data_IF_236269804315
#
_entry.id   IF_236269804315
#
_cell.length_a   1.000
_cell.length_b   1.000
_cell.length_c   1.000
_cell.angle_alpha   90.00
_cell.angle_beta   90.00
_cell.angle_gamma   90.00
#
_symmetry.space_group_name_H-M   'P 1'
#
loop_
_entity.id
_entity.type
_entity.pdbx_description
1 polymer ?
#
# COMPACT_ATOMS: atom_id res chain seq x y z
N UNK A 1 16.42 14.98 0.84
CA UNK A 1 16.27 13.27 0.04
C UNK A 1 15.80 12.19 0.73
N UNK A 2 15.25 11.73 0.14
CA UNK A 2 14.11 10.46 0.92
C UNK A 2 15.24 9.72 1.62
N UNK A 3 14.48 9.03 2.38
CA UNK A 3 15.67 8.00 3.27
C UNK A 3 14.89 6.70 3.44
N UNK A 4 14.83 5.77 2.82
CA UNK A 4 15.00 4.67 2.46
C UNK A 4 15.86 3.31 3.82
N UNK A 5 14.75 2.35 4.51
CA UNK A 5 16.03 1.70 4.90
C UNK A 5 15.67 -0.06 4.66
N UNK A 6 16.86 -0.52 4.28
CA UNK A 6 16.81 -1.73 3.57
C UNK A 6 17.13 -3.20 4.83
N UNK A 7 16.27 -3.92 4.94
CA UNK A 7 16.45 -4.66 6.09
C UNK A 7 16.74 -6.41 5.33
N UNK A 8 18.22 -6.57 4.84
CA UNK A 8 18.44 -7.75 4.28
C UNK A 8 19.99 -8.39 4.96
N UNK A 9 19.56 -9.86 4.98
CA UNK A 9 20.94 -10.02 5.72
C UNK A 9 21.62 -10.66 4.86
N UNK A 10 21.48 -10.91 3.63
CA UNK A 10 22.81 -10.71 2.79
C UNK A 10 23.25 -10.07 2.17
N UNK A 11 24.71 -9.64 2.75
CA UNK A 11 25.61 -8.35 2.48
C UNK A 11 25.41 -7.55 1.05
N UNK A 12 25.88 -9.13 0.42
CA UNK A 12 26.11 -8.74 -1.06
C UNK A 12 24.65 -8.21 -1.93
N UNK A 13 23.67 -9.02 -1.61
CA UNK A 13 22.18 -8.39 -2.11
C UNK A 13 21.66 -7.20 -1.27
N UNK A 14 22.25 -6.72 -0.05
CA UNK A 14 21.94 -5.24 0.46
C UNK A 14 22.44 -4.15 -0.42
N UNK A 15 24.38 -4.56 -0.11
CA UNK A 15 25.28 -3.85 -0.91
C UNK A 15 24.54 -3.57 -2.26
N UNK A 16 24.48 -4.29 -2.91
CA UNK A 16 23.40 -4.02 -4.25
C UNK A 16 22.82 -3.49 -4.68
N UNK A 17 21.43 -3.69 -3.73
CA UNK A 17 20.19 -2.46 -3.16
C UNK A 17 20.29 -1.30 -3.17
N UNK A 18 21.29 -1.19 -2.14
CA UNK A 18 21.73 0.40 -1.52
C UNK A 18 22.64 1.23 -2.90
N UNK A 19 23.59 0.44 -4.07
CA UNK A 19 23.97 0.44 -4.88
C UNK A 19 23.30 1.50 -6.20
N UNK A 20 22.61 1.00 -6.10
CA UNK A 20 21.35 1.15 -7.59
C UNK A 20 20.44 2.22 -6.47
N UNK A 21 20.12 2.10 -5.50
CA UNK A 21 18.85 3.31 -4.68
C UNK A 21 19.77 4.74 -4.90
N UNK A 22 20.91 3.90 -4.13
CA UNK A 22 21.97 5.93 -4.17
C UNK A 22 22.10 6.52 -5.17
N UNK A 23 22.45 5.64 -6.21
CA UNK A 23 22.57 6.08 -7.56
C UNK A 23 21.70 6.98 -7.96
N UNK A 24 19.86 6.33 -7.21
CA UNK A 24 18.92 7.16 -7.85
C UNK A 24 18.61 7.89 -7.05
N UNK A 25 19.51 8.63 -6.29
CA UNK A 25 19.38 10.05 -5.90
C UNK A 25 18.83 9.76 -3.84
N UNK A 26 18.58 8.80 -3.83
CA UNK A 26 18.04 8.27 -2.48
C UNK A 26 19.41 8.13 -0.97
N UNK A 27 18.85 8.51 -0.04
CA UNK A 27 19.96 8.09 1.44
C UNK A 27 19.05 6.85 1.91
N UNK A 28 20.28 5.97 1.93
CA UNK A 28 19.89 4.28 2.03
C UNK A 28 20.74 4.26 3.01
N UNK A 29 20.04 3.62 4.24
CA UNK A 29 20.79 2.67 5.30
C UNK A 29 20.48 1.11 5.47
N UNK A 30 21.30 0.62 5.98
CA UNK A 30 21.17 -0.93 5.92
C UNK A 30 21.04 -1.72 7.44
N UNK A 31 20.14 -2.90 7.46
CA UNK A 31 20.29 -3.48 8.53
C UNK A 31 20.50 -5.15 8.25
N UNK A 32 21.42 -5.49 8.84
CA UNK A 32 21.73 -7.00 8.57
C UNK A 32 20.70 -7.97 9.38
N UNK A 33 19.77 -7.47 10.30
CA UNK A 33 19.38 -8.32 11.35
C UNK A 33 17.62 -7.69 11.42
N UNK A 34 16.75 -8.36 11.02
CA UNK A 34 15.38 -7.86 11.34
C UNK A 34 15.35 -7.13 12.45
N UNK A 35 15.53 -7.73 13.88
CA UNK A 35 15.35 -7.07 15.40
C UNK A 35 16.13 -6.03 14.94
N UNK A 36 17.11 -5.76 14.67
CA UNK A 36 17.64 -4.66 14.43
C UNK A 36 17.04 -3.47 13.34
N UNK A 37 16.51 -4.09 12.27
CA UNK A 37 15.85 -3.34 11.49
C UNK A 37 14.80 -2.79 11.85
N UNK A 38 13.96 -3.67 12.79
CA UNK A 38 12.37 -3.51 13.60
C UNK A 38 12.76 -2.25 14.78
N UNK A 39 13.99 -2.56 15.32
CA UNK A 39 13.95 -1.20 16.17
C UNK A 39 14.60 0.09 15.25
N UNK A 40 15.08 -0.13 14.19
CA UNK A 40 15.67 1.36 13.91
C UNK A 40 14.09 2.30 13.01
N UNK A 41 13.50 0.82 12.28
CA UNK A 41 12.16 1.27 12.14
C UNK A 41 11.46 1.97 12.72
N UNK A 42 11.32 1.64 13.91
CA UNK A 42 10.55 2.39 14.76
C UNK A 42 11.08 3.67 15.68
N UNK A 43 12.34 3.94 15.73
CA UNK A 43 13.02 5.04 16.39
C UNK A 43 13.17 6.20 15.60
N UNK A 44 13.55 5.39 14.01
CA UNK A 44 14.01 7.18 13.19
C UNK A 44 12.66 6.53 11.87
N UNK A 45 12.43 7.73 11.10
CA UNK A 45 11.39 8.31 10.29
C UNK A 45 12.23 7.52 8.70
N UNK A 46 11.42 6.96 8.26
CA UNK A 46 12.13 6.44 6.71
C UNK A 46 10.60 6.74 5.91
N UNK A 47 10.86 7.48 4.34
CA UNK A 47 9.94 7.24 3.84
C UNK A 47 10.05 6.12 3.03
N UNK A 48 10.57 5.24 3.08
CA UNK A 48 10.63 3.29 2.18
C UNK A 48 10.97 2.44 3.29
N UNK A 49 10.76 1.22 3.42
CA UNK A 49 11.31 0.29 4.05
C UNK A 49 11.58 -0.77 2.97
N UNK A 50 12.95 -0.91 2.23
CA UNK A 50 12.62 -2.57 1.68
C UNK A 50 12.94 -3.47 2.75
N UNK A 51 12.26 -4.98 2.59
CA UNK A 51 11.91 -5.45 3.64
C UNK A 51 12.49 -6.90 2.91
N UNK A 52 13.32 -7.84 3.74
CA UNK A 52 13.49 -9.32 3.06
C UNK A 52 12.72 -10.08 4.23
N UNK A 53 11.68 -11.10 3.33
CA UNK A 53 11.15 -12.02 4.59
C UNK A 53 11.96 -12.83 4.96
N UNK A 54 13.10 -13.53 4.68
CA UNK A 54 13.67 -14.74 4.86
C UNK A 54 14.98 -14.64 6.25
N UNK A 55 14.61 -13.57 6.87
CA UNK A 55 15.66 -12.90 7.67
C UNK A 55 15.94 -13.84 8.84
N UNK A 56 17.02 -14.13 9.17
CA UNK A 56 17.28 -14.89 10.59
C UNK A 56 16.52 -14.33 12.04
N UNK A 57 16.46 -15.31 12.69
CA UNK A 57 15.66 -14.61 14.14
C UNK A 57 14.33 -14.67 13.79
N UNK A 58 13.75 -12.81 13.66
CA UNK A 58 12.65 -12.49 13.75
C UNK A 58 12.65 -12.36 12.09
N UNK A 59 11.74 -13.23 11.62
CA UNK A 59 11.09 -13.28 10.04
C UNK A 59 10.42 -11.86 9.31
N UNK A 60 10.22 -11.32 8.39
CA UNK A 60 9.97 -10.50 7.68
C UNK A 60 8.40 -9.95 8.18
N UNK A 61 8.05 -11.14 8.04
CA UNK A 61 6.48 -10.88 8.21
C UNK A 61 5.87 -10.24 9.49
N UNK A 62 6.66 -11.10 10.43
CA UNK A 62 6.45 -10.44 11.99
C UNK A 62 6.71 -9.26 11.96
N UNK A 63 8.31 -8.91 11.20
CA UNK A 63 8.76 -7.48 11.12
C UNK A 63 7.52 -6.38 10.84
N UNK A 64 7.41 -6.51 9.26
CA UNK A 64 6.39 -6.03 8.86
C UNK A 64 5.06 -5.55 10.05
N UNK A 65 4.67 -6.60 10.68
CA UNK A 65 3.46 -6.81 11.16
C UNK A 65 3.68 -5.70 12.98
N UNK A 66 4.95 -5.55 12.84
CA UNK A 66 5.16 -4.92 14.38
C UNK A 66 5.91 -3.41 13.87
N UNK A 67 5.93 -3.12 12.51
CA UNK A 67 6.17 -1.64 12.05
C UNK A 67 4.39 -1.31 11.64
N UNK A 68 3.61 -1.80 11.54
CA UNK A 68 2.40 -1.62 10.68
C UNK A 68 1.17 -1.54 12.35
N UNK A 69 2.03 -1.91 13.32
CA UNK A 69 1.13 -1.45 14.77
C UNK A 69 1.27 0.07 15.15
N UNK A 70 2.74 0.37 14.41
CA UNK A 70 2.98 1.67 15.24
C UNK A 70 3.06 3.04 14.00
N UNK A 71 3.09 2.33 13.06
CA UNK A 71 3.98 3.28 11.79
C UNK A 71 3.03 3.14 10.70
N UNK A 72 2.71 3.87 9.31
CA UNK A 72 2.42 3.58 8.22
C UNK A 72 3.10 3.73 6.85
N UNK A 73 4.72 3.77 6.88
CA UNK A 73 5.71 3.94 6.05
C UNK A 73 5.43 2.83 5.11
N UNK A 74 5.41 3.58 3.41
CA UNK A 74 5.32 2.45 2.77
C UNK A 74 6.60 1.36 2.97
N UNK A 75 5.57 -0.01 2.73
CA UNK A 75 6.73 -1.37 2.98
C UNK A 75 6.78 -2.34 1.37
N UNK A 76 7.96 -2.15 1.10
CA UNK A 76 8.45 -3.42 -0.61
C UNK A 76 8.90 -4.36 -0.06
N UNK A 77 8.17 -5.30 0.29
CA UNK A 77 8.70 -7.21 0.77
C UNK A 77 9.37 -7.14 -0.69
N UNK A 78 10.37 -7.98 -0.28
CA UNK A 78 11.26 -9.04 -1.16
C UNK A 78 11.29 -10.13 -0.90
N UNK A 79 11.45 -11.22 -1.74
CA UNK A 79 11.49 -12.90 -1.04
C UNK A 79 12.12 -13.55 -2.25
N UNK A 80 12.67 -14.99 -1.93
CA UNK A 80 12.64 -15.59 -3.01
C UNK A 80 11.39 -16.84 -3.05
N UNK A 81 10.87 -16.57 -2.31
CA UNK A 81 9.14 -17.23 -2.10
C UNK A 81 8.80 -16.83 -3.18
N UNK A 82 8.26 -17.37 -4.02
CA UNK A 82 7.33 -17.64 -5.54
C UNK A 82 5.94 -17.93 -4.73
N UNK A 83 5.61 -18.63 -3.59
CA UNK A 83 4.06 -19.19 -3.22
C UNK A 83 2.97 -17.80 -3.61
N UNK A 84 1.90 -18.06 -3.82
CA UNK A 84 1.12 -16.98 -3.60
C UNK A 84 0.69 -16.78 -2.22
N UNK A 85 0.56 -17.84 -1.59
CA UNK A 85 0.68 -17.84 -0.48
C UNK A 85 1.22 -17.11 0.51
N UNK A 86 2.22 -16.96 0.25
CA UNK A 86 3.29 -16.00 0.92
C UNK A 86 3.06 -14.63 0.56
N UNK A 87 3.00 -14.42 -0.77
CA UNK A 87 2.23 -12.94 -1.20
C UNK A 87 1.32 -12.33 -1.03
N UNK A 88 -0.02 -12.99 -0.58
CA UNK A 88 -1.15 -13.21 -0.05
C UNK A 88 -1.09 -12.61 1.32
N UNK A 89 -0.28 -13.23 2.19
CA UNK A 89 0.10 -13.14 3.55
C UNK A 89 1.00 -12.03 3.63
N UNK A 90 1.84 -11.25 2.64
CA UNK A 90 2.70 -10.34 3.65
C UNK A 90 1.70 -8.86 2.53
N UNK A 91 0.39 -8.88 2.02
CA UNK A 91 0.13 -7.87 1.59
C UNK A 91 -1.10 -7.78 2.82
N UNK A 92 -1.38 -9.33 3.23
CA UNK A 92 -2.69 -9.16 4.16
C UNK A 92 -2.12 -8.80 5.59
N UNK A 93 -0.60 -8.39 6.04
CA UNK A 93 -0.04 -8.54 7.11
C UNK A 93 0.10 -6.84 6.63
N UNK A 94 0.09 -5.67 5.69
CA UNK A 94 0.00 -4.78 5.96
C UNK A 94 1.18 -4.06 4.57
N UNK A 95 1.52 -4.90 3.94
CA UNK A 95 3.12 -4.56 2.68
C UNK A 95 1.52 -3.98 1.65
N UNK A 96 2.56 -3.08 1.36
CA UNK A 96 2.21 -2.18 0.44
C UNK A 96 2.37 -2.56 -1.32
N UNK A 97 4.01 -3.07 -1.56
CA UNK A 97 4.03 -4.11 -2.49
C UNK A 97 4.78 -5.24 -2.43
N UNK A 98 5.58 -6.52 -3.11
CA UNK A 98 6.07 -7.77 -3.32
C UNK A 98 6.47 -7.70 -4.17
N UNK A 99 7.83 -8.25 -4.43
CA UNK A 99 8.82 -8.29 -5.36
C UNK A 99 9.43 -9.78 -5.16
N UNK A 100 9.97 -10.53 -6.17
CA UNK A 100 10.41 -12.20 -5.76
C UNK A 100 12.39 -11.97 -6.73
N UNK A 101 12.81 -12.28 -5.42
CA UNK A 101 13.75 -13.04 -6.12
C UNK A 101 14.16 -13.81 -6.88
N UNK A 102 15.14 -13.84 -8.10
CA UNK A 102 15.85 -12.95 -8.59
C UNK A 102 15.24 -11.76 -9.35
N UNK A 103 15.19 -10.56 -8.60
CA UNK A 103 15.23 -9.25 -9.63
C UNK A 103 16.20 -8.59 -10.19
N UNK A 104 15.55 -7.38 -11.09
CA UNK A 104 16.78 -6.75 -11.57
C UNK A 104 16.72 -5.48 -10.81
N UNK A 105 18.07 -4.55 -9.99
CA UNK A 105 18.27 -3.69 -9.69
C UNK A 105 17.47 -1.82 -10.36
N UNK A 106 17.01 -2.47 -11.43
CA UNK A 106 16.48 -1.37 -11.86
C UNK A 106 14.97 -1.48 -12.06
N UNK A 107 14.25 -2.75 -11.61
CA UNK A 107 13.14 -3.04 -11.07
C UNK A 107 12.92 -2.80 -9.67
N UNK A 108 13.62 -2.77 -8.94
CA UNK A 108 13.67 -2.39 -7.30
C UNK A 108 13.62 -0.96 -7.25
N UNK A 109 14.38 0.02 -8.02
CA UNK A 109 14.62 1.32 -8.14
C UNK A 109 13.03 1.60 -8.96
N UNK A 110 12.72 1.19 -9.99
CA UNK A 110 11.13 1.48 -10.66
C UNK A 110 10.38 1.58 -9.22
N UNK A 111 9.97 0.62 -8.45
CA UNK A 111 8.99 0.40 -7.76
C UNK A 111 9.08 0.68 -6.86
N UNK A 112 10.70 1.74 -6.28
CA UNK A 112 10.92 2.51 -5.05
C UNK A 112 10.43 4.22 -5.75
N UNK A 113 10.93 4.43 -6.78
CA UNK A 113 10.60 5.72 -7.49
C UNK A 113 9.10 5.85 -7.29
N UNK A 114 8.36 4.77 -7.77
CA UNK A 114 6.97 4.73 -8.26
C UNK A 114 6.10 4.72 -7.17
N UNK A 115 6.49 4.20 -5.29
CA UNK A 115 6.16 4.64 -4.43
C UNK A 115 6.48 5.91 -3.90
N UNK A 116 7.43 6.74 -4.05
CA UNK A 116 8.35 8.17 -3.58
C UNK A 116 6.91 8.68 -4.54
N UNK A 117 7.34 8.51 -5.57
CA UNK A 117 6.71 9.74 -6.49
C UNK A 117 5.14 9.87 -6.21
N UNK A 118 4.37 8.78 -5.98
CA UNK A 118 2.84 9.08 -5.22
C UNK A 118 2.76 9.80 -4.06
N UNK A 119 3.47 9.72 -3.09
CA UNK A 119 3.85 9.92 -1.77
C UNK A 119 4.05 11.59 -1.89
N UNK A 120 4.80 12.00 -2.54
CA UNK A 120 5.48 13.19 -2.93
C UNK A 120 4.30 14.06 -3.41
N UNK A 121 3.43 13.58 -4.67
CA UNK A 121 2.36 14.11 -5.33
C UNK A 121 1.53 14.46 -3.93
N UNK A 122 0.70 13.46 -3.05
CA UNK A 122 0.03 13.57 -2.10
C UNK A 122 0.16 14.26 -0.69
N UNK A 123 1.29 14.35 -0.81
CA UNK A 123 1.93 15.82 0.20
C UNK A 123 2.08 17.12 -0.21
N UNK A 124 2.60 17.64 -1.51
CA UNK A 124 2.92 18.13 -2.37
C UNK A 124 1.58 19.57 -2.74
N UNK A 125 0.82 18.69 -3.03
CA UNK A 125 -0.85 19.35 -3.00
C UNK A 125 -1.25 20.53 -1.78
N UNK A 126 -0.30 21.35 -1.42
CA UNK A 126 -0.61 22.55 -0.95
C UNK A 126 -1.41 23.62 -1.80
N UNK A 127 -2.37 23.00 -1.95
CA UNK A 127 -3.94 24.25 -2.50
C UNK A 127 -4.87 24.12 -1.76
N UNK A 128 -4.88 24.92 -1.02
CA UNK A 128 -6.34 24.81 -0.04
C UNK A 128 -7.81 24.72 -0.69
N UNK A 129 -7.98 23.05 -1.01
CA UNK A 129 -9.18 23.23 -0.71
C UNK A 129 -9.58 21.97 0.51
N UNK A 130 -10.09 21.74 1.27
CA UNK A 130 -10.69 20.45 1.43
C UNK A 130 -11.31 19.76 0.69
N UNK A 131 -10.78 19.20 0.54
CA UNK A 131 -10.85 18.46 -0.83
C UNK A 131 -11.88 17.01 -0.19
N UNK A 132 -12.67 17.29 1.15
CA UNK A 132 -13.35 16.17 1.43
C UNK A 132 -14.53 15.27 0.54
N UNK A 133 -14.50 13.86 0.42
CA UNK A 133 -15.27 13.18 0.39
C UNK A 133 -16.67 12.70 1.36
N UNK A 134 -17.66 12.79 1.31
CA UNK A 134 -18.49 12.66 2.51
C UNK A 134 -19.76 11.96 1.76
N UNK A 135 -19.98 10.80 2.07
CA UNK A 135 -21.20 9.47 1.99
C UNK A 135 -21.50 8.75 2.62
N UNK A 136 -22.45 8.80 3.56
CA UNK A 136 -23.17 7.38 3.90
C UNK A 136 -21.95 7.06 5.32
N UNK A 137 -21.60 7.97 5.83
CA UNK A 137 -20.73 8.03 7.01
C UNK A 137 -19.76 7.84 6.72
N UNK A 138 -19.14 7.91 5.28
CA UNK A 138 -17.60 7.61 5.09
C UNK A 138 -17.19 8.80 4.59
N UNK A 139 -16.20 9.25 5.22
CA UNK A 139 -15.26 10.25 5.22
C UNK A 139 -14.16 10.62 4.77
N UNK A 140 -13.77 11.37 3.92
CA UNK A 140 -12.31 10.65 3.06
C UNK A 140 -11.65 12.42 3.05
N UNK A 141 -10.65 12.81 4.17
CA UNK A 141 -10.25 13.96 3.49
C UNK A 141 -8.89 13.86 2.65
N UNK A 142 -8.56 14.13 1.80
CA UNK A 142 -7.72 13.99 1.00
C UNK A 142 -6.52 14.59 1.16
N UNK A 143 -6.29 15.78 1.33
CA UNK A 143 -5.60 16.38 1.95
C UNK A 143 -4.71 15.79 3.20
N UNK A 144 -5.46 15.67 4.29
CA UNK A 144 -5.10 15.14 5.60
C UNK A 144 -4.62 13.77 5.47
N UNK A 145 -5.30 12.82 3.81
CA UNK A 145 -5.23 11.49 4.48
C UNK A 145 -5.98 10.71 5.41
N UNK A 146 -6.73 11.14 6.30
CA UNK A 146 -7.80 10.62 6.90
C UNK A 146 -9.19 10.02 6.23
N UNK A 147 -9.53 8.70 6.90
CA UNK A 147 -10.64 8.21 6.64
C UNK A 147 -11.48 7.99 7.96
N UNK A 148 -12.64 9.13 7.86
CA UNK A 148 -13.40 8.19 9.22
C UNK A 148 -14.92 7.71 9.03
N UNK A 149 -15.58 6.98 9.40
CA UNK A 149 -16.17 5.97 9.40
C UNK A 149 -17.39 6.27 10.61
N UNK A 150 -18.63 6.76 10.10
CA UNK A 150 -19.67 7.46 11.21
C UNK A 150 -18.76 8.03 12.58
N UNK A 151 -18.09 8.85 12.10
CA UNK A 151 -17.32 9.56 12.92
C UNK A 151 -16.27 9.57 13.33
N UNK A 152 -15.96 7.67 13.51
CA UNK A 152 -14.92 7.31 14.08
C UNK A 152 -13.71 6.88 12.91
N UNK A 153 -12.37 7.63 13.40
CA UNK A 153 -10.96 7.63 12.72
C UNK A 153 -10.27 6.57 12.33
N UNK A 154 -10.09 5.75 11.16
CA UNK A 154 -9.59 4.42 10.60
C UNK A 154 -8.17 4.76 10.66
N UNK A 155 -7.23 4.19 10.43
CA UNK A 155 -6.16 4.14 10.00
C UNK A 155 -5.98 3.19 8.38
N UNK A 156 -5.44 3.85 7.98
CA UNK A 156 -5.16 2.89 6.45
C UNK A 156 -3.46 3.01 6.06
N UNK A 157 -3.49 2.11 5.31
CA UNK A 157 -1.88 2.38 4.83
C UNK A 157 -2.05 3.42 3.56
N UNK A 158 -0.97 3.46 3.03
CA UNK A 158 -0.70 4.50 1.75
C UNK A 158 -1.17 3.96 0.63
N UNK A 159 -1.70 2.76 0.08
CA UNK A 159 -2.19 1.94 -0.79
C UNK A 159 -3.44 1.63 -0.40
N UNK A 160 -3.80 1.24 0.83
CA UNK A 160 -5.75 1.28 1.20
C UNK A 160 -6.03 2.60 0.84
N UNK A 161 -5.28 3.55 1.10
CA UNK A 161 -6.03 5.03 1.08
C UNK A 161 -5.77 5.38 -0.21
N UNK A 162 -5.08 5.48 -0.84
CA UNK A 162 -4.99 5.76 -2.24
C UNK A 162 -6.23 4.97 -3.60
N UNK A 163 -6.16 3.06 -2.96
CA UNK A 163 -6.99 3.23 -4.08
C UNK A 163 -8.72 3.35 -3.20
N UNK A 164 -9.10 3.54 -2.10
CA UNK A 164 -10.04 3.59 -1.66
C UNK A 164 -10.57 5.25 -2.27
N UNK A 165 -9.49 6.47 -2.04
CA UNK A 165 -10.01 7.68 -2.21
C UNK A 165 -9.78 7.27 -3.90
N UNK A 166 -9.81 6.62 -5.10
CA UNK A 166 -9.76 6.58 -6.63
C UNK A 166 -10.88 6.15 -7.04
N UNK A 167 -10.97 4.90 -5.97
CA UNK A 167 -12.57 4.48 -6.24
C UNK A 167 -13.82 5.58 -5.86
N UNK A 168 -13.30 6.36 -4.79
CA UNK A 168 -14.58 7.23 -4.52
C UNK A 168 -14.71 8.20 -5.81
N UNK A 169 -13.88 8.62 -6.10
CA UNK A 169 -13.68 9.69 -6.87
C UNK A 169 -14.30 9.12 -7.99
N UNK A 170 -13.90 8.47 -8.36
CA UNK A 170 -14.78 7.48 -9.75
C UNK A 170 -16.23 6.60 -9.74
N UNK A 171 -17.23 7.23 -8.68
CA UNK A 171 -18.27 6.57 -8.59
C UNK A 171 -19.32 5.59 -9.60
N UNK A 172 -19.52 4.31 -9.60
CA UNK A 172 -20.59 4.02 -10.79
C UNK A 172 -19.73 3.35 -12.10
N UNK A 173 -18.06 3.51 -11.81
CA UNK A 173 -17.25 3.08 -12.85
C UNK A 173 -17.00 1.88 -12.12
N UNK A 174 -17.09 0.81 -12.96
CA UNK A 174 -16.04 -0.71 -13.20
C UNK A 174 -14.85 -0.70 -13.32
N UNK A 175 -13.79 -1.13 -12.30
CA UNK A 175 -12.10 -1.11 -13.06
C UNK A 175 -12.09 -2.53 -12.92
N UNK A 176 -11.42 -3.14 -13.52
CA UNK A 176 -10.85 -4.44 -13.52
C UNK A 176 -9.79 -4.14 -12.61
N UNK A 177 -9.08 -5.21 -12.09
CA UNK A 177 -8.22 -5.46 -11.42
C UNK A 177 -6.48 -5.09 -11.92
N UNK A 178 -6.45 -5.21 -13.15
CA UNK A 178 -5.30 -4.70 -14.06
C UNK A 178 -5.38 -3.06 -14.15
N UNK A 179 -6.54 -2.68 -14.17
CA UNK A 179 -6.66 -0.91 -14.05
C UNK A 179 -6.43 -0.18 -13.09
N UNK A 180 -7.36 -0.82 -11.55
CA UNK A 180 -6.65 -0.21 -10.75
C UNK A 180 -5.20 -1.11 -10.19
N UNK A 181 -4.61 -2.16 -10.82
CA UNK A 181 -3.40 -2.16 -10.23
C UNK A 181 -2.42 -1.13 -11.20
N UNK A 182 -2.68 -0.75 -12.46
CA UNK A 182 -1.94 -0.19 -12.65
C UNK A 182 -1.94 1.52 -12.50
N UNK A 183 -3.53 2.34 -11.85
CA UNK A 183 -4.17 3.10 -11.22
C UNK A 183 -2.60 3.75 -10.41
N UNK A 184 -2.83 2.76 -9.08
CA UNK A 184 -2.75 2.71 -7.65
C UNK A 184 -1.13 2.22 -7.99
N UNK A 185 -0.76 1.45 -8.13
CA UNK A 185 0.73 0.90 -8.43
C UNK A 185 1.78 1.47 -9.64
N UNK A 186 1.01 2.62 -10.21
CA UNK A 186 1.74 2.95 -11.22
C UNK A 186 3.05 2.24 -11.98
N UNK A 187 2.65 0.77 -12.43
CA UNK A 187 3.20 -0.15 -13.07
C UNK A 187 2.13 -0.88 -14.42
N UNK A 188 3.03 -0.59 -15.62
CA UNK A 188 2.71 -1.44 -16.56
C UNK A 188 3.26 -3.23 -16.27
N UNK A 189 2.09 -3.95 -16.09
CA UNK A 189 2.03 -5.09 -16.43
C UNK A 189 2.92 -6.24 -15.82
N UNK A 190 3.76 -5.82 -14.33
CA UNK A 190 4.43 -7.22 -14.04
C UNK A 190 4.22 -7.19 -12.72
N UNK A 191 3.02 -6.60 -11.89
CA UNK A 191 2.50 -6.87 -10.82
C UNK A 191 1.72 -8.05 -10.43
N UNK A 192 1.61 -8.66 -9.44
CA UNK A 192 0.69 -9.42 -8.69
C UNK A 192 -1.06 -8.55 -8.43
N UNK A 193 -1.50 -9.34 -9.72
CA UNK A 193 -3.39 -8.68 -9.85
C UNK A 193 -3.87 -9.35 -8.05
N UNK A 194 -3.45 -10.51 -7.52
CA UNK A 194 -3.81 -10.63 -6.25
C UNK A 194 -3.30 -9.64 -5.38
N UNK A 195 -2.74 -8.28 -5.52
CA UNK A 195 -2.45 -7.18 -4.64
C UNK A 195 -3.86 -6.66 -4.16
N UNK A 196 -3.73 -6.25 -5.32
CA UNK A 196 -5.88 -5.49 -5.52
C UNK A 196 -6.74 -6.19 -4.76
N UNK A 197 -6.86 -7.48 -4.45
CA UNK A 197 -7.94 -8.07 -4.39
C UNK A 197 -7.89 -8.06 -2.43
N UNK A 198 -6.64 -8.32 -2.08
CA UNK A 198 -6.02 -8.29 -0.73
C UNK A 198 -6.61 -6.71 -0.20
N UNK A 199 -5.64 -5.64 -0.98
CA UNK A 199 -5.86 -4.79 -0.73
C UNK A 199 -7.78 -3.79 -0.34
N UNK A 200 -8.54 -4.53 -1.74
CA UNK A 200 -10.08 -4.24 -1.37
C UNK A 200 -10.26 -5.14 -0.04
N UNK A 201 -9.93 -5.95 -0.12
CA UNK A 201 -10.00 -6.60 1.14
C UNK A 201 -10.22 -5.98 2.38
N UNK A 202 -8.80 -5.66 2.62
CA UNK A 202 -8.70 -4.74 3.83
C UNK A 202 -9.26 -3.33 4.24
N UNK A 203 -9.52 -2.86 3.01
CA UNK A 203 -10.51 -1.55 3.05
C UNK A 203 -11.80 -1.88 3.43
N UNK A 204 -12.51 -3.19 2.73
CA UNK A 204 -13.91 -3.73 2.87
C UNK A 204 -14.06 -4.24 4.76
N UNK A 205 -12.99 -4.75 5.26
CA UNK A 205 -12.44 -4.81 6.84
C UNK A 205 -13.19 -3.47 7.64
N UNK A 206 -12.79 -2.13 7.06
CA UNK A 206 -12.66 -1.33 7.96
C UNK A 206 -13.61 -0.34 7.50
N UNK A 207 -13.96 -0.60 6.40
CA UNK A 207 -15.40 0.28 6.00
C UNK A 207 -16.94 -0.19 6.06
N UNK A 208 -17.02 -1.39 5.37
CA UNK A 208 -17.81 -1.89 5.56
C UNK A 208 -18.91 -2.56 7.26
N UNK A 209 -20.09 -2.40 7.23
CA UNK A 209 -20.64 -2.94 8.20
C UNK A 209 -20.40 -4.91 8.37
N UNK A 210 -20.82 -4.90 6.96
CA UNK A 210 -20.77 -6.69 6.27
C UNK A 210 -20.31 -6.33 5.08
N UNK A 211 -18.75 -7.12 5.41
CA UNK A 211 -17.96 -7.77 3.80
C UNK A 211 -19.02 -8.47 3.07
N UNK A 212 -19.65 -9.50 3.45
CA UNK A 212 -20.30 -10.18 2.70
C UNK A 212 -22.01 -9.69 1.92
N UNK A 213 -21.92 -8.63 2.33
CA UNK A 213 -22.54 -7.39 1.73
C UNK A 213 -22.42 -6.25 1.84
N UNK A 214 -21.50 -5.53 1.25
CA UNK A 214 -20.61 -4.13 0.78
C UNK A 214 -21.06 -3.40 0.63
N UNK A 215 -21.52 -2.05 1.27
CA UNK A 215 -22.34 -1.40 0.96
C UNK A 215 -21.68 0.31 -0.15
N UNK A 216 -20.07 -0.12 -0.03
CA UNK A 216 -19.10 1.21 -0.54
C UNK A 216 -18.52 0.47 -1.99
N UNK A 217 -17.81 -0.89 -1.53
CA UNK A 217 -17.62 -1.33 -2.91
C UNK A 217 -17.94 -2.96 -3.22
N UNK A 218 -18.57 -3.01 -4.59
CA UNK A 218 -18.98 -4.19 -4.71
C UNK A 218 -17.91 -5.01 -5.32
N UNK A 219 -18.07 -6.14 -5.68
CA UNK A 219 -17.21 -7.20 -6.66
C UNK A 219 -18.05 -7.57 -7.63
N UNK A 220 -18.01 -7.01 -8.68
CA UNK A 220 -18.91 -7.50 -10.34
C UNK A 220 -17.67 -8.64 -10.65
N UNK A 221 -18.29 -10.03 -10.41
CA UNK A 221 -17.89 -11.01 -10.75
C UNK A 221 -17.47 -11.48 -12.29
N UNK A 222 -15.97 -11.89 -12.52
CA UNK A 222 -16.16 -12.04 -13.90
C UNK A 222 -15.11 -10.88 -14.10
N UNK A 223 -14.87 -9.21 -14.02
CA UNK A 223 -14.72 -8.37 -14.63
C UNK A 223 -14.10 -7.37 -13.39
N UNK A 224 -14.44 -7.18 -11.93
CA UNK A 224 -13.77 -6.70 -11.08
C UNK A 224 -14.68 -6.26 -9.44
N UNK A 225 -14.29 -4.18 -9.50
CA UNK A 225 -14.68 -3.67 -8.72
C UNK A 225 -15.80 -2.11 -8.82
N UNK A 226 -16.74 -2.09 -8.03
CA UNK A 226 -17.23 -1.22 -8.59
C UNK A 226 -17.69 -0.47 -7.16
N UNK A 227 -17.29 1.11 -7.41
CA UNK A 227 -17.59 1.66 -6.04
C UNK A 227 -19.16 2.08 -6.31
N UNK A 228 -19.75 1.79 -5.03
CA UNK A 228 -21.24 2.40 -4.86
C UNK A 228 -21.29 3.77 -3.79
N UNK A 229 -20.04 4.45 -4.17
CA UNK A 229 -19.76 5.30 -3.44
C UNK A 229 -21.28 6.38 -3.51
N UNK A 230 -21.55 7.00 -4.64
CA UNK A 230 -22.35 7.62 -5.14
C UNK A 230 -24.17 7.45 -5.74
N UNK A 231 -24.08 6.33 -5.54
CA UNK A 231 -25.81 5.52 -5.43
C UNK A 231 -26.57 6.60 -4.63
N UNK A 232 -26.82 8.01 -5.03
CA UNK A 232 -28.38 8.86 -4.59
C UNK A 232 -29.35 7.55 -4.22
N UNK A 233 -30.04 7.54 -2.96
CA UNK A 233 -31.53 6.62 -2.80
C UNK A 233 -32.04 6.94 -4.33
N UNK A 234 -32.87 5.94 -4.49
CA UNK A 234 -33.69 5.96 -5.41
C UNK A 234 -34.94 6.82 -4.61
N UNK A 235 -35.37 8.04 -4.65
CA UNK A 235 -36.09 8.97 -4.58
C UNK A 235 -37.52 8.17 -4.49
N UNK A 236 -37.99 7.55 -3.78
CA UNK A 236 -39.84 6.97 -3.45
C UNK A 236 -40.34 7.89 -4.00
N UNK A 237 -41.43 7.65 -5.35
CA UNK A 237 -42.26 8.53 -5.65
C UNK A 237 -43.26 8.04 -4.93
N UNK A 238 -43.94 9.41 -4.32
CA UNK A 238 -45.03 9.69 -3.49
C UNK A 238 -46.15 9.11 -3.91
#
# INVERSE_FOLDING_TARGET
MSKILIIEDEVAIADLEKDYLELSGFDVQIEYAGDKGLTRALKEDFDLIVLDLMLPGIDGFEVCRRIREEKNVPILMVSAKKDDIDKIRGLGLGADDYMTKPFSPSELVARVKAHMARYERLTSSHQKTNDIIEIRGLKIDKTARRVWINGEEKAFTTKEFDLLTFLAENPNHVFTKEELFREIWDMESIGDIATVTVHIKKIREKIEVDTANPQYIETIWGVGYLSLIHISEPTRPY
#
